data_IF_846090803125
#
_entry.id   IF_846090803125
#
_cell.length_a   1.000
_cell.length_b   1.000
_cell.length_c   1.000
_cell.angle_alpha   90.00
_cell.angle_beta   90.00
_cell.angle_gamma   90.00
#
_symmetry.space_group_name_H-M   'P 1'
#
loop_
_entity.id
_entity.type
_entity.pdbx_description
1 polymer ?
#
# COMPACT_ATOMS: atom_id res chain seq x y z
N UNK A 1 18.32 29.51 0.63
CA UNK A 1 16.78 29.08 -0.16
C UNK A 1 17.26 27.05 -0.87
N UNK A 2 16.96 26.47 0.33
CA UNK A 2 17.13 24.88 -0.18
C UNK A 2 15.70 24.86 -0.63
N UNK A 3 15.96 24.57 -2.27
CA UNK A 3 14.50 24.02 -3.15
C UNK A 3 14.53 22.69 -2.17
N UNK A 4 13.75 22.38 -1.57
CA UNK A 4 14.11 20.86 -0.86
C UNK A 4 12.95 19.94 -1.90
N UNK A 5 13.39 19.21 -2.50
CA UNK A 5 12.62 17.86 -3.16
C UNK A 5 11.94 17.50 -1.93
N UNK A 6 10.63 16.78 -2.33
CA UNK A 6 10.19 15.95 -1.20
C UNK A 6 8.68 16.87 -0.69
N UNK A 7 8.31 16.22 0.21
CA UNK A 7 7.08 16.64 1.13
C UNK A 7 7.41 17.91 1.32
N UNK A 8 6.69 18.51 0.87
CA UNK A 8 7.08 20.46 0.93
C UNK A 8 6.64 21.27 2.68
N UNK A 9 5.54 20.78 2.96
CA UNK A 9 4.89 21.31 4.19
C UNK A 9 4.14 20.15 5.00
N UNK A 10 4.48 20.21 6.15
CA UNK A 10 3.98 19.07 7.24
C UNK A 10 3.10 19.48 8.15
N UNK A 11 2.43 19.02 8.92
CA UNK A 11 1.36 19.78 10.08
C UNK A 11 1.59 18.93 11.24
N UNK A 12 1.05 19.14 12.48
CA UNK A 12 1.08 18.20 13.73
C UNK A 12 -0.20 17.64 13.63
N UNK A 13 -0.39 16.07 13.20
CA UNK A 13 -1.72 15.41 13.39
C UNK A 13 -2.43 15.67 14.57
N UNK A 14 -2.14 15.68 15.37
CA UNK A 14 -2.88 16.01 16.85
C UNK A 14 -3.88 17.22 16.89
N UNK A 15 -3.81 18.69 16.22
CA UNK A 15 -4.25 19.37 15.43
C UNK A 15 -5.07 19.50 14.67
N UNK A 16 -4.97 18.21 13.44
CA UNK A 16 -5.47 18.51 12.47
C UNK A 16 -6.64 18.68 12.03
N UNK A 17 -7.55 18.80 13.03
CA UNK A 17 -9.21 18.84 12.81
C UNK A 17 -9.23 20.86 13.22
N UNK A 18 -8.15 21.19 13.17
CA UNK A 18 -8.39 22.84 14.13
C UNK A 18 -8.03 23.44 12.82
N UNK A 19 -8.85 24.98 13.07
CA UNK A 19 -8.63 25.93 12.11
C UNK A 19 -7.07 26.39 11.60
N UNK A 20 -6.59 26.17 10.61
CA UNK A 20 -5.56 27.08 10.58
C UNK A 20 -5.30 28.39 9.20
N UNK A 21 -4.25 28.89 9.89
CA UNK A 21 -3.99 30.30 8.69
C UNK A 21 -2.92 30.44 9.26
N UNK A 22 -1.38 30.27 7.43
CA UNK A 22 -0.72 31.12 7.73
C UNK A 22 0.24 29.86 8.57
N UNK A 23 0.02 28.58 8.56
CA UNK A 23 0.82 27.90 9.21
C UNK A 23 0.62 27.75 10.93
N UNK A 24 -0.10 28.67 11.04
CA UNK A 24 -0.41 29.00 12.82
C UNK A 24 -2.33 28.37 13.23
N UNK A 25 -2.18 28.17 14.12
CA UNK A 25 -3.99 27.84 14.59
C UNK A 25 -4.29 28.97 15.22
N UNK A 26 -5.39 29.41 14.37
CA UNK A 26 -5.98 30.91 14.54
C UNK A 26 -6.73 30.76 16.16
N UNK A 27 -6.87 32.07 16.63
CA UNK A 27 -7.85 32.43 18.07
C UNK A 27 -9.16 32.75 17.38
N UNK A 28 -10.28 31.26 18.03
CA UNK A 28 -11.48 32.11 17.39
C UNK A 28 -12.51 30.72 18.03
N UNK A 29 -13.66 30.09 17.28
CA UNK A 29 -13.84 28.37 17.03
C UNK A 29 -13.53 27.83 16.12
N UNK A 30 -12.85 26.35 16.89
CA UNK A 30 -12.02 25.52 16.36
C UNK A 30 -11.07 25.53 16.45
N UNK A 31 -9.89 26.53 17.63
CA UNK A 31 -8.94 26.94 18.16
C UNK A 31 -8.02 26.21 18.73
N UNK A 32 -8.55 24.78 18.96
CA UNK A 32 -7.90 23.58 19.31
C UNK A 32 -7.94 22.21 19.22
N UNK A 33 -8.86 21.30 18.18
CA UNK A 33 -9.31 20.28 18.07
C UNK A 33 -8.44 19.14 17.61
N UNK A 34 -8.89 18.47 18.88
CA UNK A 34 -7.95 17.18 18.82
C UNK A 34 -8.84 16.16 18.61
N UNK A 35 -8.09 14.93 18.32
CA UNK A 35 -9.07 13.59 18.35
C UNK A 35 -9.15 13.61 16.65
N UNK A 36 -8.70 14.30 15.79
CA UNK A 36 -9.48 13.81 14.82
C UNK A 36 -8.58 12.96 14.00
N UNK A 37 -7.48 12.62 14.49
CA UNK A 37 -6.55 11.31 14.03
C UNK A 37 -7.33 10.25 14.42
N UNK A 38 -8.52 9.88 14.71
CA UNK A 38 -9.45 9.11 14.89
C UNK A 38 -9.06 7.61 14.16
N UNK A 39 -8.28 6.85 14.61
CA UNK A 39 -7.77 5.45 13.49
C UNK A 39 -9.04 5.24 12.99
N UNK A 40 -10.33 5.10 13.40
CA UNK A 40 -10.99 4.61 12.35
C UNK A 40 -11.80 5.90 11.09
N UNK A 41 -11.55 7.07 11.70
CA UNK A 41 -11.68 8.21 10.61
C UNK A 41 -10.54 7.62 9.41
N UNK A 42 -9.14 7.97 10.13
CA UNK A 42 -8.22 8.08 8.94
C UNK A 42 -7.99 6.07 8.16
N UNK A 43 -8.67 5.64 8.69
CA UNK A 43 -8.83 4.31 8.13
C UNK A 43 -9.65 4.23 7.37
N UNK A 44 -11.04 4.74 7.45
CA UNK A 44 -12.58 5.37 6.55
C UNK A 44 -12.15 6.32 5.45
N UNK A 45 -10.63 7.26 5.55
CA UNK A 45 -10.63 8.21 4.40
C UNK A 45 -9.53 7.21 3.95
N UNK A 46 -8.48 6.39 4.32
CA UNK A 46 -7.57 5.68 3.71
C UNK A 46 -8.24 4.67 2.58
N UNK A 47 -9.29 4.35 3.01
CA UNK A 47 -10.46 2.92 2.39
C UNK A 47 -11.51 3.41 1.61
N UNK A 48 -11.90 4.47 1.68
CA UNK A 48 -12.79 5.27 1.12
C UNK A 48 -13.09 4.54 -0.72
N UNK A 49 -12.43 3.59 -0.99
CA UNK A 49 -12.90 3.19 -2.27
C UNK A 49 -13.57 2.38 -2.89
N UNK A 50 -14.99 3.24 -1.69
CA UNK A 50 -16.47 2.50 -2.35
C UNK A 50 -16.77 3.28 -3.05
N UNK A 51 -16.49 4.79 -3.37
CA UNK A 51 -16.72 5.68 -4.15
C UNK A 51 -16.78 4.91 -5.96
N UNK A 52 -15.16 4.46 -6.16
CA UNK A 52 -15.17 3.64 -7.20
C UNK A 52 -16.08 2.62 -7.90
N UNK A 53 -16.10 2.14 -6.50
CA UNK A 53 -17.01 0.64 -6.44
C UNK A 53 -18.65 1.15 -6.92
N UNK A 54 -18.94 1.93 -6.27
CA UNK A 54 -20.44 2.73 -7.07
C UNK A 54 -20.36 3.12 -8.12
N UNK A 55 -19.23 3.92 -9.10
CA UNK A 55 -19.48 4.06 -10.48
C UNK A 55 -19.15 2.22 -11.16
N UNK A 56 -18.45 1.57 -10.64
CA UNK A 56 -18.25 0.33 -11.27
C UNK A 56 -19.67 -0.31 -11.43
N UNK A 57 -20.45 -0.53 -10.26
CA UNK A 57 -21.99 -0.73 -10.00
C UNK A 57 -22.93 -0.38 -10.69
N UNK A 58 -22.86 1.33 -11.86
CA UNK A 58 -23.69 1.26 -12.51
C UNK A 58 -23.04 1.06 -14.20
N UNK A 59 -22.11 0.24 -14.29
CA UNK A 59 -21.90 -0.39 -15.41
C UNK A 59 -21.72 -1.84 -15.25
N UNK A 60 -21.76 -2.61 -14.46
CA UNK A 60 -21.93 -3.80 -14.26
C UNK A 60 -22.50 -4.46 -13.37
N UNK A 61 -23.71 -5.17 -14.52
CA UNK A 61 -24.74 -6.12 -14.38
C UNK A 61 -24.71 -7.62 -13.58
N UNK A 62 -24.04 -7.48 -12.66
CA UNK A 62 -23.36 -9.09 -12.20
C UNK A 62 -23.18 -9.03 -10.68
N UNK A 63 -23.92 -9.58 -9.98
CA UNK A 63 -23.99 -10.14 -8.94
C UNK A 63 -23.44 -8.89 -7.39
N UNK A 64 -23.68 -8.09 -7.16
CA UNK A 64 -23.85 -7.33 -6.20
C UNK A 64 -24.63 -7.69 -5.43
N UNK A 65 -24.74 -8.49 -3.68
CA UNK A 65 -25.55 -8.42 -2.76
C UNK A 65 -26.35 -7.27 -2.68
N UNK A 66 -28.13 -7.29 -2.35
CA UNK A 66 -28.62 -5.71 -2.29
C UNK A 66 -28.34 -4.94 -1.25
N UNK A 67 -27.76 -5.77 -0.70
CA UNK A 67 -27.29 -5.22 0.80
C UNK A 67 -26.43 -4.08 0.53
N UNK A 68 -25.26 -4.89 -0.19
CA UNK A 68 -23.86 -3.69 -0.87
C UNK A 68 -24.77 -2.73 -1.46
N UNK A 69 -25.12 -3.20 -2.35
CA UNK A 69 -26.11 -1.88 -3.63
C UNK A 69 -26.27 -0.73 -2.83
N UNK A 70 -27.26 -1.07 -1.68
CA UNK A 70 -27.75 0.02 -0.71
C UNK A 70 -27.29 0.76 0.29
N UNK A 71 -26.06 0.54 0.54
CA UNK A 71 -24.68 0.87 1.52
C UNK A 71 -24.49 2.05 0.40
N UNK A 72 -23.91 1.43 -0.84
CA UNK A 72 -23.06 1.70 -1.87
C UNK A 72 -24.14 3.23 -2.54
N UNK A 73 -25.21 2.80 -2.74
CA UNK A 73 -26.18 4.18 -3.16
C UNK A 73 -26.45 4.98 -2.28
N UNK A 74 -26.53 4.56 -0.92
CA UNK A 74 -26.96 5.37 -0.11
C UNK A 74 -25.48 6.62 -0.14
N UNK A 75 -24.11 6.13 0.30
CA UNK A 75 -22.73 6.79 0.11
C UNK A 75 -22.34 7.40 -0.74
N UNK A 76 -23.46 6.90 -2.26
CA UNK A 76 -22.82 7.64 -3.58
C UNK A 76 -23.63 8.83 -3.77
N UNK A 77 -24.88 9.21 -3.23
CA UNK A 77 -25.78 10.41 -3.39
C UNK A 77 -25.47 11.60 -2.58
N UNK A 78 -24.62 11.37 -1.58
CA UNK A 78 -24.38 12.32 -0.66
C UNK A 78 -23.02 13.09 -0.86
N UNK A 79 -22.24 12.50 -1.82
CA UNK A 79 -20.94 13.24 -1.51
C UNK A 79 -20.06 13.08 -0.88
N UNK A 80 -20.48 11.52 0.22
CA UNK A 80 -19.70 11.10 1.22
C UNK A 80 -18.49 10.32 1.12
N UNK A 81 -17.95 10.33 -0.51
CA UNK A 81 -17.02 9.38 -1.16
C UNK A 81 -15.92 10.27 -0.90
N UNK A 82 -15.66 11.49 0.18
CA UNK A 82 -14.45 11.97 -0.19
C UNK A 82 -14.13 12.66 1.76
N UNK A 83 -13.12 12.45 2.21
CA UNK A 83 -13.10 12.86 3.64
C UNK A 83 -12.47 14.15 3.12
N UNK A 84 -13.47 15.44 4.35
CA UNK A 84 -13.32 16.72 4.21
C UNK A 84 -12.17 16.49 5.51
N UNK A 85 -11.19 17.60 5.88
CA UNK A 85 -10.46 17.89 6.92
C UNK A 85 -10.15 19.31 6.83
N UNK A 86 -10.34 19.48 7.80
CA UNK A 86 -9.81 21.25 7.70
C UNK A 86 -8.46 21.00 7.49
N UNK A 87 -8.20 22.52 6.22
CA UNK A 87 -6.46 22.53 5.64
C UNK A 87 -5.75 23.25 6.51
N UNK A 88 -4.55 22.29 6.99
CA UNK A 88 -3.50 22.81 8.03
C UNK A 88 -2.70 24.09 7.04
N UNK A 89 -2.82 23.81 5.66
CA UNK A 89 -1.84 24.38 5.01
C UNK A 89 -2.69 25.80 4.33
N UNK A 90 -3.33 26.24 4.75
CA UNK A 90 -4.28 27.12 4.28
C UNK A 90 -3.09 28.59 4.34
N UNK A 91 -3.05 29.80 3.31
CA UNK A 91 -2.11 30.42 3.24
C UNK A 91 -0.79 30.00 3.19
N UNK A 92 -0.27 28.41 3.84
CA UNK A 92 1.35 28.44 3.90
C UNK A 92 1.91 28.38 1.99
N UNK A 93 2.91 28.77 1.89
CA UNK A 93 3.30 28.69 1.10
C UNK A 93 2.70 28.85 -0.79
N UNK A 94 1.87 29.92 -0.93
CA UNK A 94 0.57 30.41 -1.78
C UNK A 94 1.45 30.54 -3.09
N UNK A 95 2.45 30.91 -3.04
CA UNK A 95 3.15 30.63 -4.60
C UNK A 95 2.92 29.61 -5.37
N UNK A 96 3.39 28.46 -4.35
CA UNK A 96 3.60 26.80 -4.73
C UNK A 96 2.90 25.62 -4.56
N UNK A 97 1.99 26.07 -3.37
CA UNK A 97 1.13 25.10 -2.80
C UNK A 97 0.05 25.51 -3.97
N UNK A 98 -0.97 24.28 -4.36
CA UNK A 98 -2.13 24.14 -4.82
C UNK A 98 -3.06 23.99 -3.82
N UNK A 99 -2.78 23.83 -2.49
CA UNK A 99 -3.66 23.98 -1.39
C UNK A 99 -3.79 25.04 -0.51
N UNK A 100 -3.04 26.20 -0.49
CA UNK A 100 -2.74 27.36 -0.05
C UNK A 100 -3.94 28.22 0.28
N UNK A 101 -5.20 28.06 -1.00
CA UNK A 101 -6.09 28.45 -0.37
C UNK A 101 -7.50 28.30 -0.76
N UNK A 102 -7.75 27.24 -0.44
CA UNK A 102 -8.42 26.34 0.07
C UNK A 102 -8.28 25.82 1.55
N UNK A 103 -10.00 26.14 2.26
CA UNK A 103 -10.11 25.95 3.87
C UNK A 103 -9.93 24.17 4.52
N UNK A 104 -10.16 23.73 3.23
CA UNK A 104 -10.58 22.32 3.25
C UNK A 104 -9.76 21.44 2.43
N UNK A 105 -9.26 19.98 3.12
CA UNK A 105 -8.84 19.41 1.85
C UNK A 105 -9.50 18.20 1.93
N UNK A 106 -9.82 17.81 0.58
CA UNK A 106 -10.42 16.42 0.44
C UNK A 106 -9.92 15.37 0.01
N UNK A 107 -9.56 14.82 0.90
CA UNK A 107 -9.14 13.23 0.88
C UNK A 107 -9.82 11.62 0.51
N UNK A 108 -9.00 11.01 -0.54
CA UNK A 108 -9.33 9.77 -0.94
C UNK A 108 -8.35 8.78 -0.78
N UNK A 109 -9.12 7.38 -1.15
CA UNK A 109 -8.35 6.49 -1.08
C UNK A 109 -7.11 6.82 -1.59
N UNK A 110 -5.92 6.01 -0.96
CA UNK A 110 -4.60 5.89 -1.75
C UNK A 110 -4.63 4.92 -2.88
N UNK A 111 -5.36 4.46 -3.06
CA UNK A 111 -5.17 3.28 -4.32
C UNK A 111 -5.94 4.08 -5.10
N UNK A 112 -6.35 4.80 -5.26
CA UNK A 112 -7.02 5.75 -6.62
C UNK A 112 -6.41 6.37 -7.42
N UNK A 113 -5.33 6.68 -7.53
CA UNK A 113 -3.93 7.18 -7.90
C UNK A 113 -3.33 6.02 -8.92
N UNK A 114 -3.15 4.48 -8.82
CA UNK A 114 -2.62 3.13 -8.68
C UNK A 114 -1.71 2.85 -8.06
N UNK A 115 -1.28 4.24 -6.84
CA UNK A 115 -0.33 3.60 -5.87
C UNK A 115 -0.94 2.82 -4.92
N UNK A 116 -1.29 1.51 -5.01
CA UNK A 116 -1.81 0.85 -4.26
C UNK A 116 -1.20 0.25 -2.74
N UNK A 117 0.18 0.29 -3.68
CA UNK A 117 1.67 0.15 -2.16
C UNK A 117 1.75 1.55 -2.38
N UNK A 118 1.72 1.79 -0.69
CA UNK A 118 2.63 3.29 -0.32
C UNK A 118 3.98 3.85 -0.43
N UNK A 119 4.19 3.75 -1.18
CA UNK A 119 5.79 3.99 -1.83
C UNK A 119 5.96 5.78 -1.58
N UNK A 120 5.33 6.16 -2.11
CA UNK A 120 5.80 7.79 -2.55
C UNK A 120 6.12 8.27 -1.30
N UNK A 121 5.80 8.23 0.42
CA UNK A 121 6.32 8.67 1.77
C UNK A 121 7.76 8.04 1.90
N UNK A 122 7.89 6.76 1.39
CA UNK A 122 9.45 6.20 1.45
C UNK A 122 10.17 6.67 0.89
N UNK A 123 10.14 7.12 -0.14
CA UNK A 123 11.12 7.79 -1.40
C UNK A 123 11.30 9.04 -1.64
N UNK A 124 11.28 9.91 -0.31
CA UNK A 124 11.38 10.76 0.07
C UNK A 124 12.71 11.57 0.57
N UNK A 125 13.85 11.51 -0.57
CA UNK A 125 14.93 12.13 -0.49
C UNK A 125 15.84 12.07 0.79
N UNK A 126 15.03 13.11 1.92
CA UNK A 126 15.26 13.29 3.51
C UNK A 126 15.27 12.48 4.39
N UNK A 127 14.49 10.70 3.86
CA UNK A 127 14.68 9.75 4.57
C UNK A 127 15.47 9.32 4.34
N UNK A 128 16.44 9.01 3.46
CA UNK A 128 17.44 8.27 2.96
C UNK A 128 17.48 7.08 3.19
N UNK A 129 16.42 6.47 2.52
CA UNK A 129 15.71 4.69 2.83
C UNK A 129 16.68 4.21 1.79
N UNK A 130 17.23 3.17 3.04
CA UNK A 130 18.05 1.94 1.93
C UNK A 130 17.40 1.15 1.09
N UNK A 131 16.02 0.31 1.90
CA UNK A 131 15.68 -0.54 1.47
C UNK A 131 13.87 -0.41 1.46
N UNK A 132 13.35 -0.80 0.59
CA UNK A 132 11.72 -0.83 0.34
C UNK A 132 11.29 -2.20 0.22
N UNK A 133 10.47 -3.04 1.08
CA UNK A 133 9.84 -4.24 0.76
C UNK A 133 8.53 -3.64 0.14
N UNK A 134 7.84 -4.06 -1.06
CA UNK A 134 6.83 -3.40 -1.42
C UNK A 134 6.25 -4.71 -1.63
N UNK A 135 4.79 -4.82 -0.69
CA UNK A 135 3.88 -6.18 -0.45
C UNK A 135 3.22 -6.02 -1.52
N UNK A 136 2.58 -6.74 -2.12
CA UNK A 136 1.83 -6.45 -3.13
C UNK A 136 0.50 -7.38 -3.37
N UNK A 137 -0.49 -6.59 -2.64
CA UNK A 137 -1.63 -7.73 -2.92
C UNK A 137 -3.01 -7.41 -3.50
N UNK A 138 -1.85 -6.25 -4.72
CA UNK A 138 -3.53 -5.96 -5.41
C UNK A 138 -4.25 -6.49 -6.36
N UNK A 139 -5.17 -6.42 -6.84
CA UNK A 139 -6.00 -7.29 -7.42
C UNK A 139 -6.19 -6.88 -8.87
N UNK A 140 -5.19 -6.78 -9.96
CA UNK A 140 -4.81 -5.90 -10.88
C UNK A 140 -4.99 -6.75 -12.07
N UNK A 141 -4.79 -8.32 -12.44
CA UNK A 141 -5.31 -8.95 -13.43
C UNK A 141 -7.14 -9.05 -13.51
N UNK A 142 -7.32 -9.02 -14.11
CA UNK A 142 -8.60 -9.71 -14.59
C UNK A 142 -9.01 -10.47 -15.92
N UNK A 143 -10.46 -11.10 -16.03
CA UNK A 143 -10.29 -11.63 -17.63
C UNK A 143 -9.99 -11.27 -18.51
N UNK A 144 -9.82 -9.90 -18.79
CA UNK A 144 -9.61 -9.09 -19.83
C UNK A 144 -8.34 -8.98 -20.06
N UNK A 145 -7.19 -9.00 -19.12
CA UNK A 145 -5.91 -8.83 -18.96
C UNK A 145 -4.94 -10.24 -18.92
N UNK A 146 -5.97 -11.02 -18.78
CA UNK A 146 -5.26 -12.56 -18.54
C UNK A 146 -5.05 -13.29 -17.64
N UNK A 147 -6.00 -12.72 -16.39
CA UNK A 147 -6.06 -13.55 -15.24
C UNK A 147 -6.67 -13.05 -13.76
N UNK A 148 -6.83 -13.36 -12.76
CA UNK A 148 -7.80 -13.21 -11.42
C UNK A 148 -7.46 -13.00 -10.38
N UNK A 149 -7.42 -11.69 -10.45
CA UNK A 149 -7.14 -11.28 -8.97
C UNK A 149 -6.05 -10.85 -8.54
N UNK A 150 -4.44 -10.83 -8.88
CA UNK A 150 -3.44 -11.07 -8.87
C UNK A 150 -2.59 -10.13 -9.30
N UNK A 151 -1.70 -9.68 -8.23
CA UNK A 151 -0.53 -8.19 -8.68
C UNK A 151 0.00 -8.32 -10.22
N UNK A 152 0.17 -6.95 -10.70
CA UNK A 152 0.65 -7.19 -12.19
C UNK A 152 1.80 -6.15 -12.12
N UNK A 153 1.75 -5.47 -10.77
CA UNK A 153 2.96 -4.35 -10.56
C UNK A 153 2.75 -3.41 -10.90
N UNK A 154 1.35 -3.08 -10.67
CA UNK A 154 0.32 -1.65 -11.65
C UNK A 154 0.94 -0.17 -10.68
N UNK A 155 1.05 -0.63 -8.95
CA UNK A 155 1.40 0.25 -8.19
C UNK A 155 3.38 0.53 -8.64
N UNK A 156 3.94 -0.09 -9.13
CA UNK A 156 5.01 0.23 -9.22
C UNK A 156 5.65 1.21 -10.23
N UNK A 157 4.82 0.51 -11.58
CA UNK A 157 4.97 1.66 -13.03
C UNK A 157 4.10 2.85 -12.44
N UNK A 158 3.04 2.92 -11.85
CA UNK A 158 2.31 4.16 -11.14
C UNK A 158 3.57 5.07 -10.60
N UNK A 159 4.04 4.62 -9.57
CA UNK A 159 4.96 4.99 -8.69
C UNK A 159 6.11 5.53 -9.76
N UNK A 160 6.87 4.51 -10.56
CA UNK A 160 7.82 5.34 -11.09
C UNK A 160 7.54 5.96 -12.36
N UNK A 161 6.50 5.66 -12.87
CA UNK A 161 5.33 7.33 -14.31
C UNK A 161 5.50 8.55 -13.31
N UNK A 162 5.17 8.28 -11.86
CA UNK A 162 4.88 9.85 -11.16
C UNK A 162 6.26 10.33 -11.02
N UNK A 163 7.27 9.96 -11.08
CA UNK A 163 8.80 10.51 -10.90
C UNK A 163 9.15 11.27 -11.94
N UNK A 164 8.11 11.53 -13.30
CA UNK A 164 8.71 12.21 -14.62
C UNK A 164 7.83 13.99 -14.36
N UNK A 165 6.53 13.37 -13.47
CA UNK A 165 5.50 14.28 -13.18
C UNK A 165 5.84 15.45 -12.03
N UNK A 166 5.76 16.91 -12.31
CA UNK A 166 5.50 17.97 -11.36
C UNK A 166 5.89 17.39 -10.09
N UNK A 167 4.43 16.84 -10.00
CA UNK A 167 4.48 16.58 -8.78
C UNK A 167 5.40 15.75 -8.26
N UNK A 168 6.29 15.14 -8.49
CA UNK A 168 6.92 14.35 -7.62
C UNK A 168 8.47 15.03 -7.03
N UNK A 169 7.99 15.86 -7.47
CA UNK A 169 8.94 17.44 -6.72
C UNK A 169 10.34 17.14 -6.57
N UNK A 170 11.22 15.77 -7.05
CA UNK A 170 12.49 15.61 -7.21
C UNK A 170 13.09 14.49 -6.12
N UNK A 171 11.27 13.50 -6.26
CA UNK A 171 11.77 12.40 -5.47
C UNK A 171 12.15 11.31 -6.58
N UNK A 172 12.75 10.05 -6.76
CA UNK A 172 13.14 9.70 -7.52
C UNK A 172 12.85 8.16 -6.80
N UNK A 173 12.72 7.33 -7.77
CA UNK A 173 11.88 5.58 -7.97
C UNK A 173 13.23 4.99 -8.84
N UNK A 174 13.30 3.28 -8.52
CA UNK A 174 14.21 2.77 -9.73
C UNK A 174 13.35 2.15 -11.01
N UNK A 175 14.31 2.11 -11.90
CA UNK A 175 13.08 1.67 -13.32
C UNK A 175 12.63 0.24 -12.87
N UNK A 176 11.06 0.22 -13.51
CA UNK A 176 10.79 -1.17 -13.31
C UNK A 176 9.96 -1.18 -15.02
N UNK A 177 10.14 -2.54 -15.30
CA UNK A 177 9.63 -2.68 -16.09
C UNK A 177 7.99 -2.74 -16.76
N UNK A 178 6.79 -2.35 -17.75
CA UNK A 178 5.30 -2.28 -17.88
C UNK A 178 5.04 -3.46 -17.47
N UNK A 179 3.44 -3.41 -17.06
CA UNK A 179 2.43 -4.66 -16.39
C UNK A 179 3.09 -6.23 -17.32
N UNK A 180 2.64 -5.81 -18.71
CA UNK A 180 2.78 -6.66 -19.78
C UNK A 180 3.99 -7.71 -19.67
N UNK A 181 5.40 -6.96 -19.43
CA UNK A 181 6.52 -7.54 -18.84
C UNK A 181 7.02 -8.02 -17.39
N UNK A 182 6.00 -7.43 -16.52
CA UNK A 182 6.05 -8.04 -15.15
C UNK A 182 5.04 -9.82 -15.55
N UNK A 183 4.21 -9.83 -15.87
CA UNK A 183 3.13 -11.07 -16.20
C UNK A 183 4.60 -12.28 -16.83
N UNK A 184 4.59 -11.82 -18.00
CA UNK A 184 5.43 -12.13 -19.00
C UNK A 184 6.99 -13.14 -18.37
N UNK A 185 7.28 -12.02 -17.75
CA UNK A 185 8.85 -12.23 -16.91
C UNK A 185 8.57 -13.08 -15.53
N UNK A 186 7.57 -13.37 -15.05
CA UNK A 186 6.70 -14.26 -13.91
C UNK A 186 7.66 -12.63 -13.13
N UNK A 187 7.78 -11.89 -13.01
CA UNK A 187 8.20 -10.80 -11.73
C UNK A 187 6.83 -10.76 -10.79
N UNK A 188 5.60 -10.96 -10.93
CA UNK A 188 4.63 -10.91 -10.58
C UNK A 188 4.28 -12.45 -10.13
N UNK A 189 5.41 -13.28 -9.87
CA UNK A 189 5.08 -14.65 -9.25
C UNK A 189 6.29 -14.74 -8.53
N UNK A 190 6.99 -14.09 -8.10
CA UNK A 190 8.66 -14.34 -7.32
C UNK A 190 8.83 -13.09 -6.83
N UNK A 191 9.32 -12.82 -5.70
CA UNK A 191 10.43 -11.84 -5.21
C UNK A 191 10.93 -11.79 -6.40
N UNK A 192 11.49 -9.87 -6.35
CA UNK A 192 12.13 -9.33 -7.09
C UNK A 192 12.53 -8.32 -6.58
N UNK A 193 13.59 -8.01 -6.92
CA UNK A 193 14.60 -6.44 -6.85
C UNK A 193 14.49 -5.32 -8.32
N UNK A 194 14.10 -4.18 -7.43
CA UNK A 194 14.43 -3.05 -8.75
C UNK A 194 15.09 -2.73 -8.09
N UNK A 195 16.30 -1.94 -8.80
CA UNK A 195 17.17 -0.57 -8.22
C UNK A 195 18.56 -1.09 -7.89
N UNK A 196 19.05 -2.54 -7.76
CA UNK A 196 20.17 -3.39 -8.05
C UNK A 196 21.26 -2.20 -8.47
N UNK A 197 21.11 -1.71 -9.45
CA UNK A 197 21.98 -0.35 -9.78
C UNK A 197 21.48 0.86 -9.39
N UNK A 198 22.36 1.71 -8.49
CA UNK A 198 21.61 2.31 -8.36
C UNK A 198 22.13 3.92 -9.48
N UNK A 199 23.08 3.63 -10.04
CA UNK A 199 23.83 4.79 -11.09
C UNK A 199 22.68 5.10 -12.04
N UNK A 200 22.20 4.20 -12.40
CA UNK A 200 21.22 5.01 -13.31
C UNK A 200 20.20 5.69 -13.00
N UNK A 201 19.82 6.55 -12.14
CA UNK A 201 19.38 7.35 -11.54
C UNK A 201 19.24 8.44 -11.24
N UNK A 202 18.92 10.06 -11.27
CA UNK A 202 19.80 11.29 -11.08
C UNK A 202 19.80 10.97 -9.46
N UNK A 203 18.85 10.50 -8.92
CA UNK A 203 19.33 10.54 -7.40
C UNK A 203 19.52 9.29 -6.81
N UNK A 204 19.93 8.62 -5.99
CA UNK A 204 20.16 7.31 -5.37
C UNK A 204 19.18 6.85 -5.00
N UNK A 205 18.17 5.87 -5.34
CA UNK A 205 17.11 4.98 -5.23
C UNK A 205 17.14 4.26 -4.15
N UNK A 206 16.16 3.99 -3.37
CA UNK A 206 15.85 2.91 -2.02
C UNK A 206 15.71 1.49 -3.28
N UNK A 207 17.08 0.45 -2.59
CA UNK A 207 16.83 -0.72 -3.02
C UNK A 207 15.23 -1.26 -2.82
N UNK A 208 14.09 -1.53 -3.99
CA UNK A 208 12.87 -2.33 -3.51
C UNK A 208 12.45 -3.55 -3.55
N UNK A 209 12.68 -4.04 -2.86
CA UNK A 209 12.14 -5.51 -2.91
C UNK A 209 10.78 -5.92 -2.76
N UNK A 210 10.41 -6.17 -4.20
CA UNK A 210 8.90 -6.66 -4.71
C UNK A 210 8.75 -7.89 -4.61
N UNK A 211 7.46 -7.95 -3.19
CA UNK A 211 6.92 -9.62 -2.72
C UNK A 211 5.19 -9.36 -3.04
N UNK A 212 5.02 -9.93 -4.51
CA UNK A 212 3.87 -10.05 -4.73
C UNK A 212 3.12 -11.39 -4.28
N UNK A 213 2.00 -11.24 -3.95
CA UNK A 213 0.84 -11.93 -3.95
C UNK A 213 1.01 -13.31 -4.87
N UNK A 214 1.19 -14.65 -4.57
CA UNK A 214 1.40 -15.77 -5.02
C UNK A 214 1.06 -16.95 -4.77
N UNK A 215 0.31 -17.90 -5.50
CA UNK A 215 -0.11 -18.86 -4.62
C UNK A 215 1.01 -19.53 -4.37
N UNK A 216 1.21 -20.12 -3.01
CA UNK A 216 2.24 -20.94 -2.49
C UNK A 216 1.28 -22.57 -2.06
N UNK A 217 0.42 -21.91 -1.44
CA UNK A 217 -0.85 -22.86 -0.84
C UNK A 217 -2.11 -22.77 -1.18
N UNK A 218 -2.39 -21.47 -1.22
CA UNK A 218 -3.59 -20.95 -1.49
C UNK A 218 -3.71 -20.03 -2.17
N UNK A 219 -5.06 -20.28 -2.83
CA UNK A 219 -5.75 -18.90 -3.85
C UNK A 219 -5.80 -17.69 -2.81
N UNK A 220 -4.55 -16.61 -2.28
CA UNK A 220 -5.35 -15.51 -1.57
C UNK A 220 -5.45 -14.16 -2.40
N UNK A 221 -5.76 -14.15 -3.93
CA UNK A 221 -6.22 -13.42 -4.73
C UNK A 221 -7.95 -13.19 -4.52
N UNK A 222 -8.21 -13.14 -3.70
CA UNK A 222 -9.31 -13.04 -3.04
C UNK A 222 -10.08 -11.38 -3.58
N UNK A 223 -11.31 -11.44 -3.75
CA UNK A 223 -12.05 -9.79 -4.45
C UNK A 223 -12.28 -9.13 -3.18
N UNK A 224 -11.65 -7.55 -3.55
CA UNK A 224 -12.03 -6.40 -2.74
C UNK A 224 -13.14 -6.50 -2.00
N UNK A 225 -14.29 -6.93 -2.89
CA UNK A 225 -15.44 -6.58 -2.07
C UNK A 225 -15.95 -8.17 -0.60
N UNK A 226 -14.77 -8.93 -0.77
CA UNK A 226 -14.99 -9.85 0.15
C UNK A 226 -14.88 -9.40 1.31
N UNK A 227 -16.20 -8.98 2.43
CA UNK A 227 -15.94 -8.50 3.30
C UNK A 227 -15.83 -9.36 5.08
N UNK A 228 -15.98 -11.02 4.59
CA UNK A 228 -16.15 -11.83 5.23
C UNK A 228 -15.62 -13.72 4.79
N UNK A 229 -14.46 -13.67 5.83
CA UNK A 229 -13.63 -14.70 5.41
C UNK A 229 -14.50 -16.08 6.65
N UNK A 230 -14.30 -17.11 6.36
CA UNK A 230 -14.18 -18.09 7.58
C UNK A 230 -12.92 -18.46 8.14
N UNK A 231 -12.91 -18.87 8.97
CA UNK A 231 -11.36 -19.17 9.54
C UNK A 231 -10.31 -19.96 9.32
N UNK A 232 -10.69 -21.05 8.39
CA UNK A 232 -10.04 -22.08 7.74
C UNK A 232 -9.20 -21.06 6.10
N UNK A 233 -9.97 -20.07 5.90
CA UNK A 233 -9.46 -19.25 4.82
C UNK A 233 -8.92 -18.33 5.50
N UNK A 234 -9.28 -17.44 6.23
CA UNK A 234 -7.98 -16.22 7.02
C UNK A 234 -7.34 -17.61 7.09
N UNK A 235 -6.94 -18.05 7.91
CA UNK A 235 -5.95 -19.19 7.90
C UNK A 235 -5.01 -19.18 6.84
N UNK A 236 -5.36 -20.01 5.71
CA UNK A 236 -4.48 -19.95 4.31
C UNK A 236 -4.50 -18.85 3.76
N UNK A 237 -5.01 -17.97 3.89
CA UNK A 237 -4.99 -16.70 3.80
C UNK A 237 -3.40 -15.98 4.30
N UNK A 238 -3.57 -15.61 5.25
CA UNK A 238 -2.39 -15.48 6.18
C UNK A 238 -1.02 -16.60 5.60
N UNK A 239 -1.28 -18.30 5.98
CA UNK A 239 -0.31 -19.05 6.07
C UNK A 239 0.43 -19.18 4.36
N UNK A 240 -0.38 -18.19 3.12
CA UNK A 240 0.16 -18.48 2.36
C UNK A 240 1.12 -17.14 1.94
N UNK A 241 0.68 -15.96 2.81
CA UNK A 241 1.41 -14.28 2.90
C UNK A 241 2.55 -14.88 3.47
N UNK A 242 2.53 -15.70 4.56
CA UNK A 242 4.45 -16.43 5.40
C UNK A 242 4.73 -17.06 4.55
N UNK A 243 4.20 -17.66 3.42
CA UNK A 243 5.19 -18.46 2.16
C UNK A 243 5.68 -17.77 1.45
N UNK A 244 4.81 -16.62 0.64
CA UNK A 244 5.16 -15.46 -0.07
C UNK A 244 6.40 -15.04 0.52
N UNK A 245 6.54 -14.14 1.74
CA UNK A 245 7.54 -13.78 2.27
C UNK A 245 8.80 -14.14 2.67
N UNK A 246 8.44 -15.28 2.87
CA UNK A 246 10.01 -16.43 3.53
C UNK A 246 10.06 -17.43 2.08
N UNK A 247 9.66 -17.45 0.73
CA UNK A 247 9.96 -18.51 0.28
C UNK A 247 9.35 -19.70 0.43
N UNK A 248 8.43 -20.08 1.30
CA UNK A 248 8.15 -21.41 1.80
C UNK A 248 8.91 -21.80 3.03
N UNK A 249 8.89 -20.62 3.72
CA UNK A 249 10.01 -20.80 4.93
C UNK A 249 11.60 -21.71 4.36
N UNK A 250 11.74 -20.78 3.30
CA UNK A 250 13.20 -21.44 2.37
C UNK A 250 13.49 -22.62 1.58
N UNK A 251 11.95 -23.17 1.57
CA UNK A 251 12.15 -24.42 1.15
C UNK A 251 12.02 -23.76 -0.61
N UNK A 252 11.81 -23.20 -1.12
CA UNK A 252 11.75 -22.91 -2.55
C UNK A 252 13.12 -21.96 -2.64
N UNK A 253 13.76 -21.52 -1.87
CA UNK A 253 15.04 -20.90 -2.00
C UNK A 253 15.83 -20.88 -0.65
N UNK A 254 16.58 -21.49 0.30
CA UNK A 254 17.21 -21.47 1.37
C UNK A 254 18.29 -20.25 1.44
N UNK A 255 18.76 -19.74 0.29
CA UNK A 255 19.76 -18.72 0.18
C UNK A 255 18.96 -17.44 0.34
N UNK A 256 17.78 -17.40 0.59
CA UNK A 256 16.30 -16.31 0.61
C UNK A 256 16.42 -15.63 1.61
N UNK A 257 16.80 -15.45 2.90
CA UNK A 257 17.12 -14.96 4.29
C UNK A 257 18.63 -14.19 4.03
N UNK A 258 19.72 -14.70 3.17
CA UNK A 258 20.86 -14.22 2.61
C UNK A 258 20.79 -13.52 1.98
N UNK A 259 19.66 -13.25 0.87
CA UNK A 259 19.75 -12.68 -0.44
C UNK A 259 18.66 -11.18 0.57
N UNK A 260 17.87 -11.48 1.42
CA UNK A 260 17.10 -10.31 1.71
C UNK A 260 18.37 -9.53 3.09
N UNK A 261 19.03 -10.16 3.47
CA UNK A 261 20.14 -9.26 4.21
C UNK A 261 21.54 -8.55 3.41
N UNK A 262 21.47 -9.16 2.39
CA UNK A 262 22.51 -8.26 0.65
C UNK A 262 21.32 -7.25 0.18
N UNK A 263 20.02 -7.56 0.26
CA UNK A 263 19.20 -6.31 -0.25
C UNK A 263 19.37 -5.06 0.90
N UNK A 264 18.90 -5.40 2.30
CA UNK A 264 19.29 -4.30 3.34
C UNK A 264 20.64 -3.41 3.16
N UNK A 265 21.79 -4.37 2.85
CA UNK A 265 23.17 -3.83 2.87
C UNK A 265 23.59 -3.26 1.76
N UNK A 266 22.55 -2.88 0.44
CA UNK A 266 22.77 -2.86 -0.72
C UNK A 266 23.28 -1.31 -0.50
N UNK A 267 22.63 -0.53 0.01
CA UNK A 267 22.56 0.82 -0.53
C UNK A 267 24.14 1.23 0.85
N UNK A 268 24.70 0.97 1.73
CA UNK A 268 25.30 1.05 2.82
C UNK A 268 26.52 0.42 2.02
N UNK A 269 26.86 -0.89 1.54
CA UNK A 269 28.54 -1.02 0.54
C UNK A 269 28.50 -0.11 0.20
N UNK A 270 27.39 0.38 -1.07
CA UNK A 270 27.73 1.22 -2.16
C UNK A 270 28.20 2.78 -1.02
N UNK A 271 27.65 3.02 -0.35
CA UNK A 271 28.00 4.35 0.27
C UNK A 271 29.11 5.00 0.62
N UNK A 272 29.45 3.66 1.08
CA UNK A 272 31.04 3.34 2.03
C UNK A 272 32.37 2.98 0.94
N UNK A 273 31.38 2.38 -0.72
CA UNK A 273 32.66 1.99 -1.65
C UNK A 273 33.23 0.39 -1.02
N UNK A 274 32.19 0.01 0.23
CA UNK A 274 33.02 -1.52 0.46
C UNK A 274 32.53 -2.68 -0.57
N UNK A 275 33.38 -3.24 -1.07
CA UNK A 275 33.09 -4.25 -2.26
C UNK A 275 32.18 -5.10 -1.70
N UNK A 276 31.32 -5.60 -2.54
CA UNK A 276 30.20 -6.25 -2.38
C UNK A 276 30.39 -7.59 -2.66
N UNK A 277 29.89 -8.78 -1.06
CA UNK A 277 30.55 -9.67 -0.98
C UNK A 277 29.77 -10.99 -2.20
N UNK A 278 30.37 -11.92 -2.93
CA UNK A 278 29.98 -13.13 -3.41
C UNK A 278 29.13 -13.32 -3.47
N UNK A 279 28.55 -13.61 -2.06
CA UNK A 279 27.53 -14.11 -1.87
C UNK A 279 25.94 -13.19 -1.98
N UNK A 280 26.26 -11.74 -2.32
CA UNK A 280 25.56 -10.61 -2.69
C UNK A 280 25.18 -10.57 -3.57
N UNK A 281 25.87 -10.40 -4.89
CA UNK A 281 26.19 -10.40 -6.04
C UNK A 281 25.45 -11.85 -6.57
N UNK A 282 25.56 -12.72 -5.95
CA UNK A 282 24.76 -14.10 -6.31
C UNK A 282 23.22 -13.84 -6.49
N UNK A 283 22.89 -13.21 -5.07
CA UNK A 283 21.60 -12.97 -4.96
C UNK A 283 20.93 -11.83 -5.46
N UNK A 284 21.65 -10.81 -5.90
CA UNK A 284 21.43 -9.81 -7.21
C UNK A 284 21.41 -10.27 -8.53
N UNK A 285 22.27 -11.31 -8.91
CA UNK A 285 21.94 -12.55 -9.88
C UNK A 285 20.73 -12.59 -10.17
N UNK A 286 20.74 -13.48 -8.93
CA UNK A 286 18.96 -14.09 -9.09
C UNK A 286 17.59 -13.43 -9.24
N UNK A 287 17.95 -12.12 -8.32
CA UNK A 287 16.37 -11.41 -8.14
C UNK A 287 16.57 -9.75 -8.45
N UNK A 288 17.55 -9.85 -9.02
CA UNK A 288 17.78 -8.05 -9.67
C UNK A 288 16.83 -7.99 -11.10
N UNK A 289 15.88 -7.51 -11.94
CA UNK A 289 15.23 -7.47 -12.98
C UNK A 289 16.64 -6.93 -13.67
N UNK A 290 16.87 -7.10 -14.52
CA UNK A 290 17.99 -7.22 -15.74
C UNK A 290 18.23 -6.16 -16.68
N UNK A 291 16.94 -5.47 -17.01
CA UNK A 291 16.37 -4.58 -18.11
C UNK A 291 15.67 -5.10 -18.96
N UNK A 292 15.41 -6.56 -19.03
CA UNK A 292 14.80 -7.54 -20.06
C UNK A 292 13.36 -6.83 -20.16
N UNK A 293 12.65 -6.86 -21.94
CA UNK A 293 11.71 -6.50 -21.72
C UNK A 293 10.67 -7.15 -22.24
N UNK A 294 9.36 -8.09 -22.07
CA UNK A 294 8.91 -8.80 -22.87
C UNK A 294 7.56 -8.43 -23.02
N UNK A 295 6.96 -7.84 -24.23
CA UNK A 295 5.67 -7.02 -24.64
C UNK A 295 4.85 -7.69 -25.23
N UNK A 296 4.76 -9.50 -25.17
CA UNK A 296 3.59 -9.91 -25.97
C UNK A 296 2.54 -10.09 -25.13
N UNK A 297 1.34 -9.78 -25.67
CA UNK A 297 0.11 -9.78 -25.53
C UNK A 297 -0.87 -10.67 -25.34
N UNK A 298 -2.01 -11.14 -24.71
CA UNK A 298 -2.44 -12.02 -24.42
C UNK A 298 -2.29 -13.39 -23.54
N UNK A 299 -1.27 -12.69 -22.49
CA UNK A 299 -0.81 -14.02 -22.18
C UNK A 299 -1.87 -14.13 -20.72
N UNK A 300 -2.10 -15.04 -20.27
CA UNK A 300 -2.53 -16.23 -19.42
C UNK A 300 -1.89 -16.13 -17.93
N UNK A 301 -2.20 -15.28 -16.51
CA UNK A 301 -1.85 -15.61 -16.03
C UNK A 301 -2.33 -16.49 -14.70
N UNK A 302 -2.19 -17.76 -14.86
CA UNK A 302 -2.80 -18.73 -13.94
C UNK A 302 -1.84 -19.88 -12.61
N UNK A 303 -1.39 -18.70 -12.06
CA UNK A 303 -0.17 -19.69 -11.32
C UNK A 303 -0.49 -21.12 -10.77
N UNK A 304 0.47 -21.74 -10.61
CA UNK A 304 -0.03 -23.47 -10.19
C UNK A 304 0.38 -22.77 -8.82
N UNK A 305 0.19 -23.72 -7.62
CA UNK A 305 0.24 -23.58 -6.59
C UNK A 305 1.68 -24.12 -6.02
N UNK A 306 3.00 -23.36 -5.60
CA UNK A 306 4.32 -23.69 -5.53
C UNK A 306 5.07 -24.77 -4.84
N UNK A 307 3.96 -24.80 -3.86
CA UNK A 307 4.29 -26.25 -2.39
C UNK A 307 2.82 -26.95 -2.80
N UNK A 308 3.11 -27.65 -2.56
CA UNK A 308 2.10 -29.16 -1.85
C UNK A 308 1.36 -28.50 -0.69
N UNK A 309 0.21 -28.65 -0.40
CA UNK A 309 -0.60 -28.44 0.87
C UNK A 309 0.61 -28.57 2.16
N UNK A 310 0.97 -30.28 2.01
CA UNK A 310 1.82 -31.17 2.97
C UNK A 310 3.47 -30.65 3.48
N UNK A 311 3.79 -29.26 2.38
CA UNK A 311 5.34 -29.19 2.55
C UNK A 311 5.17 -27.82 3.06
N UNK A 312 4.22 -27.78 3.67
CA UNK A 312 4.21 -26.10 4.92
C UNK A 312 4.00 -26.50 6.11
N UNK A 313 4.69 -25.43 7.19
CA UNK A 313 4.41 -26.30 8.41
C UNK A 313 2.81 -25.44 8.92
N UNK A 314 2.19 -26.68 9.72
CA UNK A 314 0.67 -25.77 9.67
C UNK A 314 1.01 -25.29 10.55
N UNK A 315 0.49 -24.21 11.11
CA UNK A 315 0.59 -23.18 12.48
C UNK A 315 0.00 -24.13 13.63
N UNK A 316 1.11 -24.94 14.02
CA UNK A 316 0.78 -25.40 15.46
C UNK A 316 0.25 -24.51 16.46
N UNK A 317 -0.72 -24.52 16.74
CA UNK A 317 -1.92 -23.49 17.51
C UNK A 317 -0.86 -23.88 19.28
N UNK A 318 0.54 -23.37 19.14
CA UNK A 318 1.22 -23.08 20.11
C UNK A 318 1.19 -21.40 20.85
N UNK A 319 -0.30 -21.45 21.26
CA UNK A 319 -0.16 -20.96 22.72
C UNK A 319 -0.33 -19.58 22.48
N UNK A 320 -1.27 -18.60 21.71
CA UNK A 320 -1.32 -17.59 22.09
C UNK A 320 -2.66 -18.18 22.68
N UNK A 321 -2.15 -17.74 24.47
CA UNK A 321 -3.18 -17.67 25.25
C UNK A 321 -3.65 -16.79 25.12
N UNK A 322 -5.60 -17.21 24.85
CA UNK A 322 -6.01 -16.07 24.83
C UNK A 322 -6.39 -15.30 26.18
N UNK A 323 -5.41 -13.84 26.51
CA UNK A 323 -5.99 -13.14 27.50
C UNK A 323 -7.33 -12.95 26.77
N UNK A 324 -8.35 -13.04 27.61
CA UNK A 324 -9.48 -12.57 27.51
C UNK A 324 -9.31 -11.04 27.44
N UNK A 325 -10.10 -10.52 26.61
CA UNK A 325 -10.19 -9.42 26.62
C UNK A 325 -11.63 -9.11 27.79
N UNK A 326 -11.72 -8.77 28.89
CA UNK A 326 -12.74 -8.21 29.80
C UNK A 326 -13.63 -7.19 29.09
N UNK A 327 -14.45 -7.41 28.13
CA UNK A 327 -15.31 -6.09 27.99
C UNK A 327 -16.02 -5.69 29.00
N UNK A 328 -15.63 -4.61 30.05
CA UNK A 328 -16.21 -3.82 30.57
C UNK A 328 -17.17 -3.04 29.65
N UNK A 329 -18.33 -3.35 28.97
CA UNK A 329 -19.23 -2.83 27.99
C UNK A 329 -20.06 -1.73 29.54
N UNK A 330 -19.51 -0.80 29.64
CA UNK A 330 -20.45 0.47 30.82
C UNK A 330 -21.41 0.60 29.85
N UNK A 331 -22.66 0.43 29.45
CA UNK A 331 -23.80 0.76 28.95
C UNK A 331 -24.41 1.69 29.84
N UNK A 332 -23.66 3.12 29.72
CA UNK A 332 -24.47 4.29 29.85
C UNK A 332 -25.81 4.82 29.15
N UNK A 333 -26.95 4.02 29.59
CA UNK A 333 -28.32 4.23 29.43
C UNK A 333 -28.33 5.37 30.49
N UNK A 334 -28.79 6.74 29.83
CA UNK A 334 -29.35 7.68 30.80
C UNK A 334 -30.52 7.81 30.03
N UNK A 335 -31.64 7.26 30.44
CA UNK A 335 -33.29 7.66 30.29
C UNK A 335 -33.39 8.29 31.90
N UNK A 336 -33.51 9.19 31.81
CA UNK A 336 -34.46 9.82 32.75
C UNK A 336 -35.50 10.66 32.46
N UNK A 337 -36.94 10.04 32.61
CA UNK A 337 -38.06 10.59 32.42
C UNK A 337 -38.75 10.34 33.85
N UNK A 338 -39.19 11.40 34.13
CA UNK A 338 -40.96 11.09 35.07
C UNK A 338 -40.51 11.77 36.49
N UNK A 339 -40.83 12.95 36.90
CA UNK A 339 -41.56 13.44 38.18
C UNK A 339 -41.72 12.99 39.48
N UNK A 340 -41.42 13.69 40.41
CA UNK A 340 -43.07 14.60 41.05
C UNK A 340 -42.67 15.34 42.31
N UNK A 341 -42.54 16.53 41.79
CA UNK A 341 -42.75 17.63 43.14
C UNK A 341 -42.35 19.16 42.39
#
# INVERSE_FOLDING_TARGET
MLNGAGILDTAPIRYLGSNFSDGVVIDGDMQCVRGFDNAGYIMGTSSSLFNQAFLQINGSSGLINGVLTSILANIGEDNDDIANYPNPFFGVNNQTSRVATTDQLTLVDGGEDLQNIPLHPLIQPERHVDVIFAIDSSADTTADNGGANWPNGTALVATYARTFLDISNGTSFPAVPDQQTFVNLGLNNRPTFFGCDSSNTTHMTPLVVYLPNAPYVYHSNVSTYDLSYNDTERNYIIENGYNVATLGNGTLDSEWPTCVGCAILSRSLERTGTTVPDVCNQCFQRYCWDGTVNSTTNTTYEPPYKLAKGDVLGFSSSGFKAAAPTLALAVSAVATVLMIM
#
